data_IF_272338388837
#
_entry.id   IF_272338388837
#
_cell.length_a   1.000
_cell.length_b   1.000
_cell.length_c   1.000
_cell.angle_alpha   90.00
_cell.angle_beta   90.00
_cell.angle_gamma   90.00
#
_symmetry.space_group_name_H-M   'P 1'
#
loop_
_entity.id
_entity.type
_entity.pdbx_description
1 polymer ?
#
# COMPACT_ATOMS: atom_id res chain seq x y z
N UNK A 1 -1.24 2.39 -30.50
CA UNK A 1 -2.09 1.52 -29.01
C UNK A 1 -0.89 2.02 -27.91
N UNK A 2 -1.20 3.42 -27.04
CA UNK A 2 0.41 3.69 -26.51
C UNK A 2 -0.45 3.04 -24.95
N UNK A 3 0.88 2.55 -24.36
CA UNK A 3 0.65 2.20 -22.85
C UNK A 3 1.11 3.38 -22.63
N UNK A 4 0.07 3.87 -21.58
CA UNK A 4 0.05 5.11 -20.65
C UNK A 4 1.09 5.17 -19.46
N UNK A 5 2.26 5.64 -19.54
CA UNK A 5 3.47 6.47 -19.07
C UNK A 5 2.96 5.91 -17.70
N UNK A 6 3.52 5.32 -16.37
CA UNK A 6 2.58 5.67 -15.09
C UNK A 6 2.54 7.50 -15.10
N UNK A 7 1.19 7.30 -14.38
CA UNK A 7 0.73 8.65 -14.00
C UNK A 7 1.64 9.30 -12.86
N UNK A 8 2.32 9.96 -13.03
CA UNK A 8 3.25 11.09 -12.05
C UNK A 8 2.00 11.44 -10.81
N UNK A 9 2.37 11.20 -10.04
CA UNK A 9 1.02 11.89 -9.19
C UNK A 9 1.12 13.24 -9.57
N UNK A 10 -0.24 14.22 -9.18
CA UNK A 10 -0.67 15.19 -9.61
C UNK A 10 -0.15 16.22 -8.62
N UNK A 11 -0.17 15.94 -7.51
CA UNK A 11 0.45 17.02 -6.36
C UNK A 11 1.87 16.33 -5.72
N UNK A 12 2.40 17.29 -5.96
CA UNK A 12 4.00 17.03 -5.86
C UNK A 12 3.95 17.29 -4.18
N UNK A 13 2.99 17.11 -3.30
CA UNK A 13 2.66 17.68 -2.04
C UNK A 13 2.05 16.25 -1.38
N UNK A 14 2.90 15.63 -0.89
CA UNK A 14 2.86 14.42 -0.40
C UNK A 14 2.28 13.01 -0.89
N UNK A 15 3.17 12.75 -1.30
CA UNK A 15 3.10 11.18 -1.72
C UNK A 15 2.34 10.11 -0.83
N UNK A 16 1.07 9.94 -0.69
CA UNK A 16 0.50 9.40 0.35
C UNK A 16 1.60 8.27 1.24
N UNK A 17 2.23 8.78 2.61
CA UNK A 17 3.52 7.85 2.50
C UNK A 17 3.24 6.68 3.04
N UNK A 18 1.89 6.44 3.04
CA UNK A 18 0.68 4.88 3.21
C UNK A 18 -0.18 4.87 2.16
N UNK A 19 0.23 3.69 1.49
CA UNK A 19 -0.87 2.84 0.52
C UNK A 19 -2.29 2.83 1.01
N UNK A 20 -3.34 2.32 0.37
CA UNK A 20 -4.57 2.67 0.69
C UNK A 20 -5.04 1.75 1.99
N UNK A 21 -3.69 0.22 2.49
CA UNK A 21 -3.81 -0.20 3.14
C UNK A 21 -3.80 0.59 4.40
N UNK A 22 -3.24 1.78 4.67
CA UNK A 22 -3.40 3.07 5.71
C UNK A 22 -4.62 3.34 6.60
N UNK A 23 -5.64 3.64 5.45
CA UNK A 23 -6.83 3.73 5.75
C UNK A 23 -7.79 2.69 6.49
N UNK A 24 -7.33 1.21 6.01
CA UNK A 24 -7.81 0.10 6.90
C UNK A 24 -8.05 0.16 8.22
N UNK A 25 -9.35 -0.06 8.84
CA UNK A 25 -9.28 -0.21 10.44
C UNK A 25 -8.82 -0.71 11.16
N UNK A 26 -8.06 -1.73 10.61
CA UNK A 26 -7.30 -2.71 11.81
C UNK A 26 -5.36 -1.04 12.30
N UNK A 27 -5.23 -0.61 10.81
CA UNK A 27 -4.11 0.09 10.66
C UNK A 27 -4.65 1.12 11.85
N UNK A 28 -5.64 2.07 10.93
CA UNK A 28 -6.68 2.94 11.51
C UNK A 28 -6.53 3.20 13.33
N UNK A 29 -6.90 1.88 13.97
CA UNK A 29 -7.14 1.88 15.54
C UNK A 29 -4.87 1.95 16.24
N UNK A 30 -4.01 1.41 14.82
CA UNK A 30 -2.75 1.23 15.61
C UNK A 30 -2.16 3.02 16.22
N UNK A 31 -1.79 2.75 17.13
CA UNK A 31 -1.10 4.26 17.57
C UNK A 31 0.11 4.59 16.11
N UNK A 32 -0.25 6.52 16.19
CA UNK A 32 0.67 7.33 15.33
C UNK A 32 1.80 6.56 14.82
N UNK A 33 2.69 6.83 16.07
CA UNK A 33 3.75 5.98 15.72
C UNK A 33 4.04 4.73 15.22
N UNK A 34 3.16 3.75 15.49
CA UNK A 34 3.38 2.06 14.89
C UNK A 34 2.76 2.16 13.33
N UNK A 35 1.55 3.03 12.74
CA UNK A 35 0.47 2.76 12.04
C UNK A 35 2.12 2.68 10.60
N UNK A 36 2.74 3.26 10.65
CA UNK A 36 3.64 3.40 9.56
C UNK A 36 4.42 2.09 9.00
N UNK A 37 4.77 2.20 10.38
CA UNK A 37 5.73 -0.04 10.22
C UNK A 37 4.82 -0.57 10.27
N UNK A 38 3.26 -0.60 10.36
CA UNK A 38 2.53 -1.77 10.35
C UNK A 38 1.94 -1.47 8.79
N UNK A 39 1.40 -0.43 8.11
CA UNK A 39 1.21 -0.24 6.86
C UNK A 39 2.27 -0.73 6.20
N UNK A 40 3.61 -0.53 6.68
CA UNK A 40 4.59 -0.97 5.64
C UNK A 40 4.87 -2.60 5.52
N UNK A 41 4.89 -3.14 6.99
CA UNK A 41 4.71 -4.75 7.47
C UNK A 41 3.68 -5.55 6.42
N UNK A 42 2.61 -5.21 6.69
CA UNK A 42 1.75 -5.68 5.45
C UNK A 42 1.56 -5.23 4.30
N UNK A 43 1.76 -4.10 3.75
CA UNK A 43 2.44 -4.23 2.41
C UNK A 43 3.06 -5.02 1.76
N UNK A 44 3.85 -5.09 2.46
CA UNK A 44 5.53 -6.66 2.21
C UNK A 44 4.32 -7.90 2.43
N UNK A 45 4.39 -8.01 3.24
CA UNK A 45 3.84 -9.49 3.29
C UNK A 45 2.86 -10.22 2.39
N UNK A 46 1.60 -8.71 2.21
CA UNK A 46 0.76 -8.51 1.08
C UNK A 46 1.28 -8.92 -0.53
N UNK A 47 2.10 -8.37 -0.57
CA UNK A 47 3.04 -8.24 -2.09
C UNK A 47 3.13 -9.96 -2.43
N UNK A 48 3.82 -10.89 -1.54
CA UNK A 48 3.94 -11.99 -1.17
C UNK A 48 2.60 -12.70 -1.71
N UNK A 49 1.90 -12.92 -0.55
CA UNK A 49 0.62 -13.12 -0.80
C UNK A 49 -0.40 -13.35 -2.18
N UNK A 50 -0.50 -12.24 -2.33
CA UNK A 50 -1.11 -12.04 -3.27
C UNK A 50 -0.18 -12.91 -5.09
N UNK A 51 0.85 -13.24 -4.99
CA UNK A 51 1.34 -14.00 -5.70
C UNK A 51 1.02 -15.03 -5.62
N UNK A 52 0.91 -15.69 -4.58
CA UNK A 52 0.66 -17.19 -4.25
C UNK A 52 -0.92 -17.42 -4.61
N UNK A 53 -1.63 -16.64 -3.54
CA UNK A 53 -2.84 -16.61 -3.94
C UNK A 53 -3.41 -16.38 -5.52
N UNK A 54 -2.39 -15.90 -6.24
CA UNK A 54 -2.83 -15.62 -7.94
C UNK A 54 -2.52 -17.20 -8.57
N UNK A 55 -1.74 -18.15 -8.26
CA UNK A 55 -1.07 -19.34 -8.45
C UNK A 55 -1.82 -20.53 -7.16
N UNK A 56 -2.49 -20.41 -6.69
CA UNK A 56 -2.72 -21.34 -5.64
C UNK A 56 -4.27 -21.33 -5.98
N UNK A 57 -4.33 -21.24 -7.02
CA UNK A 57 -6.16 -21.51 -7.90
C UNK A 57 -5.72 -22.59 -8.71
#
# INVERSE_FOLDING_TARGET
GARKPCSEPEDRSNTPKYGLLYHSTFIGRAGLKNKGRISRYLANKCSIVSRIDCFSG
#
